data_IF_599069393026
#
_entry.id   IF_599069393026
#
_cell.length_a   1.000
_cell.length_b   1.000
_cell.length_c   1.000
_cell.angle_alpha   90.00
_cell.angle_beta   90.00
_cell.angle_gamma   90.00
#
_symmetry.space_group_name_H-M   'P 1'
#
loop_
_entity.id
_entity.type
_entity.pdbx_description
1 polymer ?
#
# COMPACT_ATOMS: atom_id res chain seq x y z
N UNK A 1 32.93 17.06 -15.91
CA UNK A 1 32.43 16.56 -14.99
C UNK A 1 31.16 16.49 -15.68
N UNK A 2 30.55 15.53 -16.73
CA UNK A 2 29.26 15.15 -16.64
C UNK A 2 28.27 15.39 -15.57
N UNK A 3 27.22 16.81 -15.62
CA UNK A 3 26.43 17.04 -14.60
C UNK A 3 25.25 15.42 -14.88
N UNK A 4 25.12 14.66 -13.19
CA UNK A 4 24.33 13.62 -13.78
C UNK A 4 22.71 14.26 -14.19
N UNK A 5 21.64 13.73 -14.53
CA UNK A 5 20.27 13.83 -14.72
C UNK A 5 19.57 13.94 -13.69
N UNK A 6 19.37 14.87 -13.04
CA UNK A 6 18.60 14.70 -11.84
C UNK A 6 16.96 14.10 -11.98
N UNK A 7 16.43 13.52 -10.86
CA UNK A 7 15.29 12.97 -10.75
C UNK A 7 14.17 13.97 -10.98
N UNK A 8 13.23 13.54 -10.96
CA UNK A 8 11.96 14.58 -11.56
C UNK A 8 10.57 13.96 -10.98
N UNK A 9 9.64 14.81 -10.90
CA UNK A 9 8.17 13.95 -10.17
C UNK A 9 7.49 13.00 -11.05
N UNK A 10 8.02 12.70 -12.16
CA UNK A 10 7.20 12.07 -12.79
C UNK A 10 7.99 10.12 -12.73
N UNK A 11 9.00 10.33 -12.44
CA UNK A 11 9.86 9.46 -11.82
C UNK A 11 9.17 8.78 -10.45
N UNK A 12 9.18 9.69 -9.41
CA UNK A 12 8.09 9.36 -8.22
C UNK A 12 6.52 8.79 -8.65
N UNK A 13 6.42 9.01 -9.72
CA UNK A 13 4.88 8.58 -10.20
C UNK A 13 4.36 7.19 -8.99
N UNK A 14 5.70 6.20 -9.49
CA UNK A 14 5.40 4.92 -9.35
C UNK A 14 4.86 4.68 -7.86
N UNK A 15 5.91 5.20 -6.84
CA UNK A 15 6.42 5.32 -5.61
C UNK A 15 4.82 5.36 -4.61
N UNK A 16 4.47 7.01 -5.42
CA UNK A 16 3.13 7.79 -5.19
C UNK A 16 1.64 7.31 -5.30
N UNK A 17 1.73 6.40 -6.36
CA UNK A 17 0.53 5.66 -6.74
C UNK A 17 0.35 4.42 -5.68
N UNK A 18 1.62 4.04 -5.50
CA UNK A 18 1.64 2.82 -4.29
C UNK A 18 0.75 3.25 -2.93
N UNK A 19 1.60 4.41 -2.50
CA UNK A 19 1.01 5.00 -1.43
C UNK A 19 -0.57 5.63 -1.38
N UNK A 20 -0.91 5.80 -2.56
CA UNK A 20 -2.10 6.00 -2.63
C UNK A 20 -3.36 4.95 -2.75
N UNK A 21 -2.65 4.04 -3.01
CA UNK A 21 -3.59 2.52 -3.33
C UNK A 21 -3.93 2.02 -1.87
N UNK A 22 -2.47 1.95 -1.32
CA UNK A 22 -2.48 1.16 0.24
C UNK A 22 -2.98 2.08 1.30
N UNK A 23 -3.03 3.51 1.01
CA UNK A 23 -3.88 4.26 1.92
C UNK A 23 -5.43 4.00 2.05
N UNK A 24 -5.80 4.44 0.05
CA UNK A 24 -7.34 4.02 0.06
C UNK A 24 -7.68 2.62 0.82
N UNK A 25 -6.83 1.55 0.32
CA UNK A 25 -7.39 -0.13 0.66
C UNK A 25 -7.96 0.01 2.61
N UNK A 26 -6.70 0.30 3.08
CA UNK A 26 -6.90 0.48 4.58
C UNK A 26 -8.17 1.08 4.85
N UNK A 27 -8.17 2.45 4.32
CA UNK A 27 -9.14 3.34 5.00
C UNK A 27 -10.75 2.45 4.21
N UNK A 28 -10.45 1.80 3.32
CA UNK A 28 -12.21 1.06 2.87
C UNK A 28 -12.18 -0.09 3.64
N UNK A 29 -11.17 -0.54 4.47
CA UNK A 29 -11.26 -2.15 4.94
C UNK A 29 -11.72 -1.57 6.38
N UNK A 30 -10.99 -0.08 6.94
CA UNK A 30 -11.92 -0.08 8.38
C UNK A 30 -13.17 0.72 7.89
N UNK A 31 -13.48 0.96 7.08
CA UNK A 31 -14.97 1.50 7.18
C UNK A 31 -15.64 0.23 6.69
N UNK A 32 -15.19 -0.75 6.35
CA UNK A 32 -16.39 -2.15 6.28
C UNK A 32 -15.71 -2.54 7.36
N UNK A 33 -14.97 -2.66 7.83
CA UNK A 33 -15.19 -3.24 9.76
C UNK A 33 -16.02 -2.48 10.08
N UNK A 34 -16.22 -1.20 10.05
CA UNK A 34 -17.17 -0.57 10.90
C UNK A 34 -19.04 -0.58 10.34
N UNK A 35 -18.64 -0.85 9.36
CA UNK A 35 -20.62 -1.54 9.19
C UNK A 35 -20.89 -2.77 9.18
N UNK A 36 -19.61 -3.49 9.32
CA UNK A 36 -19.68 -4.75 10.05
C UNK A 36 -20.50 -4.68 11.51
N UNK A 37 -19.29 -4.21 12.36
CA UNK A 37 -19.66 -3.92 13.57
C UNK A 37 -21.22 -3.20 13.86
N UNK A 38 -21.33 -2.52 13.25
CA UNK A 38 -23.29 -1.80 13.26
C UNK A 38 -23.86 -2.40 12.57
N UNK A 39 -23.89 -3.88 12.51
CA UNK A 39 -24.44 -5.21 11.57
C UNK A 39 -25.10 -4.09 10.48
N UNK A 40 -24.63 -3.10 9.45
CA UNK A 40 -24.96 -2.91 8.55
C UNK A 40 -24.65 -3.36 7.51
N UNK A 41 -23.69 -4.28 7.52
CA UNK A 41 -23.07 -5.46 6.52
C UNK A 41 -23.40 -7.03 7.38
N UNK A 42 -23.77 -8.10 6.38
CA UNK A 42 -23.83 -9.46 7.02
C UNK A 42 -22.45 -10.09 6.13
N UNK A 43 -21.81 -10.56 7.36
CA UNK A 43 -20.44 -11.58 6.63
C UNK A 43 -20.57 -12.56 6.90
N UNK A 44 -20.74 -13.95 5.79
CA UNK A 44 -20.62 -15.04 6.13
C UNK A 44 -19.29 -15.29 5.84
N UNK A 45 -19.32 -16.84 6.26
CA UNK A 45 -17.65 -17.62 5.91
C UNK A 45 -16.91 -16.93 4.88
N UNK A 46 -17.72 -17.09 3.72
CA UNK A 46 -16.80 -16.59 2.46
C UNK A 46 -16.69 -15.21 1.85
N UNK A 47 -17.44 -14.78 2.47
CA UNK A 47 -16.95 -13.13 2.70
C UNK A 47 -15.84 -12.43 3.68
N UNK A 48 -16.17 -13.85 4.69
CA UNK A 48 -14.89 -13.81 5.92
C UNK A 48 -13.46 -13.56 5.57
N UNK A 49 -13.81 -15.04 4.79
CA UNK A 49 -12.18 -15.44 4.34
C UNK A 49 -12.08 -14.76 3.77
N UNK A 50 -12.37 -13.78 2.26
CA UNK A 50 -11.91 -13.42 1.47
C UNK A 50 -11.62 -11.72 2.17
N UNK A 51 -12.34 -11.36 3.22
CA UNK A 51 -11.75 -10.10 3.78
C UNK A 51 -10.23 -10.56 4.92
N UNK A 52 -10.13 -12.01 5.16
CA UNK A 52 -8.96 -11.67 5.68
C UNK A 52 -7.61 -12.06 4.97
N UNK A 53 -8.20 -12.93 3.72
CA UNK A 53 -6.94 -13.03 2.70
C UNK A 53 -6.49 -11.74 1.91
N UNK A 54 -7.91 -10.50 1.62
CA UNK A 54 -7.36 -9.52 0.70
C UNK A 54 -6.35 -8.68 2.21
N UNK A 55 -7.07 -8.67 3.35
CA UNK A 55 -6.28 -7.64 4.86
C UNK A 55 -4.66 -8.47 4.63
N UNK A 56 -4.45 -9.84 4.44
CA UNK A 56 -2.93 -10.70 4.50
C UNK A 56 -2.60 -10.00 3.26
N UNK A 57 -2.55 -10.04 2.20
CA UNK A 57 -2.32 -9.32 1.15
C UNK A 57 -1.91 -7.54 1.54
N UNK A 58 -2.56 -7.21 1.73
CA UNK A 58 -2.69 -5.58 1.80
C UNK A 58 -1.45 -5.32 3.10
N UNK A 59 -1.49 -6.50 3.94
CA UNK A 59 -0.31 -6.51 5.10
C UNK A 59 1.13 -6.69 4.62
N UNK A 60 0.99 -7.58 3.95
CA UNK A 60 2.35 -8.16 2.92
C UNK A 60 2.70 -6.60 1.86
N UNK A 61 2.29 -6.10 1.16
CA UNK A 61 2.25 -5.14 0.66
C UNK A 61 2.94 -3.84 1.59
N UNK A 62 2.33 -3.60 2.69
CA UNK A 62 2.86 -2.39 3.94
C UNK A 62 3.96 -2.93 3.90
N UNK A 63 4.14 -3.96 4.70
CA UNK A 63 5.53 -4.77 5.21
C UNK A 63 6.50 -4.65 3.95
N UNK A 64 6.46 -4.91 3.08
CA UNK A 64 7.63 -4.89 1.93
C UNK A 64 7.91 -3.88 1.50
N UNK A 65 6.92 -2.50 1.59
CA UNK A 65 7.25 -1.82 1.02
C UNK A 65 8.16 -0.59 2.01
N UNK A 66 7.68 -0.80 3.25
CA UNK A 66 8.96 -0.22 4.42
C UNK A 66 9.89 -0.64 4.32
N UNK A 67 10.45 -2.49 4.35
CA UNK A 67 11.21 -3.10 4.78
C UNK A 67 12.31 -2.16 3.23
N UNK A 68 11.42 -2.78 1.99
CA UNK A 68 12.56 -1.99 0.96
C UNK A 68 12.78 -0.46 1.32
N UNK A 69 12.32 0.39 1.68
CA UNK A 69 12.77 1.60 1.86
C UNK A 69 14.14 1.71 3.04
N UNK A 70 13.91 0.89 4.31
CA UNK A 70 14.84 0.54 5.21
C UNK A 70 16.21 0.57 4.56
N UNK A 71 16.07 -1.01 3.84
CA UNK A 71 16.83 -1.74 2.93
C UNK A 71 17.78 -1.22 2.19
N UNK A 72 16.81 -0.42 1.28
CA UNK A 72 17.45 0.42 -0.59
C UNK A 72 17.48 2.11 -0.61
N UNK A 73 16.66 2.40 -0.06
CA UNK A 73 16.16 3.99 -0.32
C UNK A 73 17.05 4.63 0.78
N UNK A 74 16.50 4.38 2.00
CA UNK A 74 17.46 5.14 3.23
C UNK A 74 18.80 5.10 2.83
N UNK A 75 19.40 4.12 2.49
CA UNK A 75 21.23 3.87 2.45
C UNK A 75 21.05 4.94 1.17
N UNK A 76 20.79 5.62 0.05
CA UNK A 76 20.66 5.80 -0.83
C UNK A 76 20.50 7.40 -0.44
N UNK A 77 19.63 7.72 0.20
CA UNK A 77 19.43 9.70 0.81
C UNK A 77 20.47 9.74 2.08
N UNK A 78 20.70 9.22 2.51
CA UNK A 78 21.86 9.18 3.80
C UNK A 78 23.34 8.89 2.60
N UNK A 79 23.25 8.60 1.95
CA UNK A 79 25.07 8.91 1.12
C UNK A 79 24.44 10.10 0.01
N UNK A 80 23.26 10.25 0.12
CA UNK A 80 23.42 11.77 -1.17
C UNK A 80 23.01 13.11 0.04
N UNK A 81 22.31 12.74 0.90
CA UNK A 81 21.59 14.05 1.32
C UNK A 81 22.49 14.43 2.87
N UNK A 82 23.20 13.65 3.00
CA UNK A 82 23.93 13.18 4.72
C UNK A 82 22.71 13.88 5.75
N UNK A 83 23.21 14.82 6.60
CA UNK A 83 22.61 15.54 8.01
C UNK A 83 21.19 16.79 7.05
N UNK A 84 20.99 16.21 5.52
CA UNK A 84 20.04 17.05 5.09
C UNK A 84 18.80 16.24 5.35
N UNK A 85 18.70 14.77 5.77
CA UNK A 85 18.00 14.03 5.55
C UNK A 85 17.83 13.99 7.36
N UNK A 86 16.31 13.86 7.88
CA UNK A 86 16.69 12.67 8.92
C UNK A 86 15.46 12.12 9.13
N UNK A 87 15.95 10.52 9.15
CA UNK A 87 14.98 8.99 8.66
C UNK A 87 14.12 8.73 9.94
N UNK A 88 14.90 8.77 11.21
CA UNK A 88 14.49 8.10 12.48
C UNK A 88 13.14 8.14 12.50
N UNK A 89 12.16 9.48 12.48
CA UNK A 89 10.84 9.35 12.77
C UNK A 89 10.50 8.65 11.93
N UNK A 90 10.25 8.54 10.22
CA UNK A 90 10.03 7.76 9.78
C UNK A 90 10.25 6.31 9.63
N UNK A 91 11.83 5.79 10.38
CA UNK A 91 11.32 4.48 10.65
C UNK A 91 11.01 4.00 11.85
N UNK A 92 11.01 4.75 13.09
CA UNK A 92 10.17 4.81 13.85
C UNK A 92 8.69 4.36 13.61
N UNK A 93 8.27 4.74 13.17
CA UNK A 93 6.72 4.52 12.07
C UNK A 93 7.16 2.94 11.42
N UNK A 94 8.02 2.83 10.86
CA UNK A 94 8.50 1.41 10.44
C UNK A 94 7.55 0.47 11.74
N UNK A 95 8.64 0.44 12.33
CA UNK A 95 8.67 -0.49 13.79
C UNK A 95 7.45 -0.12 14.42
N UNK A 96 6.74 0.81 14.16
CA UNK A 96 5.28 0.57 14.78
C UNK A 96 4.03 -0.07 14.12
N UNK A 97 4.65 0.26 12.49
CA UNK A 97 3.61 -0.77 11.90
C UNK A 97 3.50 -1.94 11.83
N UNK A 98 4.99 -2.53 11.63
CA UNK A 98 5.34 -4.13 12.06
C UNK A 98 3.95 -4.67 13.30
N UNK A 99 4.27 -4.53 14.58
CA UNK A 99 3.50 -4.99 15.31
C UNK A 99 1.84 -4.83 14.87
N UNK A 100 1.15 -3.54 14.32
CA UNK A 100 -0.15 -3.19 13.98
C UNK A 100 -0.46 -4.22 12.78
N UNK A 101 0.53 -4.40 11.92
CA UNK A 101 0.14 -5.18 10.58
C UNK A 101 0.43 -6.84 11.17
N UNK A 102 0.63 -6.90 12.02
CA UNK A 102 0.36 -8.50 12.43
C UNK A 102 -0.98 -8.34 13.52
N UNK A 103 -1.45 -7.83 13.94
CA UNK A 103 -2.22 -7.76 14.78
C UNK A 103 -4.16 -7.66 13.99
N UNK A 104 -3.34 -6.60 13.09
CA UNK A 104 -4.64 -6.87 11.89
C UNK A 104 -4.59 -7.95 11.16
N UNK A 105 -3.84 -8.64 10.76
CA UNK A 105 -4.04 -10.13 9.98
C UNK A 105 -4.61 -10.85 11.19
N UNK A 106 -4.18 -11.34 12.22
CA UNK A 106 -4.59 -11.79 13.51
C UNK A 106 -6.45 -11.98 13.83
N UNK A 107 -6.46 -10.70 13.84
CA UNK A 107 -7.81 -10.09 14.14
C UNK A 107 -9.04 -9.96 12.56
N UNK A 108 -8.04 -10.16 11.51
CA UNK A 108 -9.13 -10.74 10.17
C UNK A 108 -9.41 -12.29 10.10
N UNK A 109 -7.88 -12.99 10.42
CA UNK A 109 -7.96 -14.53 10.55
C UNK A 109 -9.40 -14.96 11.41
N UNK A 110 -9.26 -14.69 12.67
CA UNK A 110 -10.20 -14.55 13.74
C UNK A 110 -11.69 -14.35 12.91
N UNK A 111 -11.66 -13.02 11.92
CA UNK A 111 -12.72 -13.16 11.82
C UNK A 111 -13.34 -14.26 10.37
N UNK A 112 -12.49 -14.77 9.95
CA UNK A 112 -13.04 -15.72 9.28
C UNK A 112 -13.54 -17.16 9.66
N UNK A 113 -12.93 -17.19 11.00
CA UNK A 113 -13.14 -18.72 11.95
C UNK A 113 -14.44 -18.11 12.51
N UNK A 114 -15.48 -17.00 12.98
CA UNK A 114 -15.94 -16.81 13.75
C UNK A 114 -16.87 -15.37 13.31
N UNK A 115 -17.17 -15.09 12.07
CA UNK A 115 -17.68 -14.07 11.66
C UNK A 115 -19.34 -13.72 12.18
N UNK A 116 -19.54 -14.23 13.40
CA UNK A 116 -20.87 -14.16 14.05
C UNK A 116 -20.33 -13.59 15.74
N UNK A 117 -19.59 -13.40 16.19
CA UNK A 117 -19.04 -13.37 17.25
C UNK A 117 -18.51 -11.49 16.81
N UNK A 118 -19.44 -10.68 17.44
CA UNK A 118 -19.54 -9.23 17.38
C UNK A 118 -18.14 -8.64 17.99
N UNK A 119 -17.33 -9.53 19.13
CA UNK A 119 -15.88 -9.43 19.93
C UNK A 119 -15.22 -9.35 18.54
N UNK A 120 -15.25 -10.06 17.89
CA UNK A 120 -14.01 -10.10 16.59
C UNK A 120 -14.07 -9.10 16.11
N UNK A 121 -15.47 -8.54 15.55
CA UNK A 121 -15.56 -7.57 14.17
C UNK A 121 -15.15 -6.13 15.17
N UNK A 122 -15.25 -6.11 16.22
CA UNK A 122 -14.98 -4.88 16.93
C UNK A 122 -12.95 -4.30 16.96
N UNK A 123 -13.02 -6.05 17.38
CA UNK A 123 -11.33 -6.20 16.97
C UNK A 123 -10.54 -5.89 15.88
N UNK A 124 -10.92 -6.38 14.83
CA UNK A 124 -10.63 -5.87 13.47
C UNK A 124 -10.85 -4.49 13.45
N UNK A 125 -12.15 -3.81 13.50
CA UNK A 125 -12.28 -2.53 13.34
C UNK A 125 -11.39 -1.65 13.87
N UNK A 126 -10.82 -1.70 15.44
CA UNK A 126 -9.99 -0.79 16.34
C UNK A 126 -8.90 -1.32 15.17
N UNK A 127 -7.98 -2.62 14.85
CA UNK A 127 -6.58 -2.50 14.35
C UNK A 127 -6.50 -1.77 13.13
N UNK A 128 -7.77 -2.19 12.06
CA UNK A 128 -7.36 -1.47 11.04
C UNK A 128 -7.69 -0.13 10.90
N UNK A 129 -9.00 0.54 11.90
CA UNK A 129 -8.69 1.97 12.28
C UNK A 129 -7.13 2.70 12.67
N UNK A 130 -6.69 2.08 13.31
CA UNK A 130 -5.42 2.71 13.81
C UNK A 130 -4.48 2.49 12.43
N UNK A 131 -4.38 1.04 11.73
CA UNK A 131 -3.98 1.20 10.64
C UNK A 131 -3.88 1.98 9.55
N UNK A 132 -4.84 2.44 9.15
CA UNK A 132 -5.41 3.40 8.50
C UNK A 132 -4.96 4.60 8.99
N UNK A 133 -5.04 5.11 9.96
CA UNK A 133 -4.63 6.46 10.71
C UNK A 133 -3.27 6.50 10.62
N UNK A 134 -2.53 5.82 10.95
CA UNK A 134 -0.91 5.85 11.03
C UNK A 134 -0.36 5.60 9.46
N UNK A 135 -0.71 4.93 8.84
CA UNK A 135 -0.17 4.56 7.07
C UNK A 135 -0.63 6.13 6.51
N UNK A 136 -1.50 6.74 6.79
CA UNK A 136 -1.84 7.81 6.46
C UNK A 136 -0.74 8.92 6.70
N UNK A 137 -0.67 9.34 7.91
CA UNK A 137 0.13 10.06 8.53
C UNK A 137 1.99 9.98 8.09
N UNK A 138 2.00 8.44 8.51
CA UNK A 138 3.61 8.14 8.11
C UNK A 138 4.00 8.38 6.38
N UNK A 139 2.66 8.01 5.62
CA UNK A 139 2.95 8.38 4.17
C UNK A 139 2.72 10.03 3.53
N UNK A 140 2.21 10.66 4.41
CA UNK A 140 1.89 11.84 4.20
C UNK A 140 3.24 13.07 4.94
N UNK A 141 3.66 12.46 5.75
CA UNK A 141 5.18 12.73 6.27
C UNK A 141 6.15 12.69 5.25
N UNK A 142 6.56 11.04 4.91
CA UNK A 142 7.17 10.52 3.99
C UNK A 142 7.57 11.13 2.73
N UNK A 143 6.33 11.52 1.75
CA UNK A 143 6.17 12.44 0.65
C UNK A 143 6.25 14.07 0.97
N UNK A 144 6.16 14.19 1.97
CA UNK A 144 7.27 15.90 2.45
C UNK A 144 8.08 15.74 2.84
N UNK A 145 8.71 15.00 3.47
CA UNK A 145 9.95 15.37 3.85
C UNK A 145 11.22 14.39 2.74
N UNK A 146 10.94 13.21 2.06
CA UNK A 146 11.86 12.62 1.53
C UNK A 146 11.60 12.79 -0.20
N UNK A 147 10.47 12.78 -0.90
CA UNK A 147 10.23 13.37 -1.92
C UNK A 147 11.42 14.72 -2.36
N UNK A 148 11.46 15.73 -1.56
CA UNK A 148 12.10 17.14 -2.23
C UNK A 148 13.66 16.65 -2.09
N UNK A 149 13.76 15.63 -1.09
CA UNK A 149 15.35 15.26 -0.92
C UNK A 149 15.67 14.47 -2.23
N UNK A 150 14.86 13.42 -2.90
CA UNK A 150 15.00 12.65 -3.86
C UNK A 150 15.20 13.52 -4.91
N UNK A 151 14.32 14.50 -5.51
CA UNK A 151 14.26 15.45 -6.42
C UNK A 151 15.84 16.09 -6.14
N UNK A 152 15.80 16.90 -5.61
CA UNK A 152 17.40 17.41 -5.39
C UNK A 152 18.63 16.55 -5.12
N UNK A 153 18.74 15.50 -4.50
CA UNK A 153 20.02 15.05 -4.18
C UNK A 153 20.41 13.82 -5.06
N UNK A 154 18.91 13.04 -5.41
CA UNK A 154 18.97 11.52 -6.15
C UNK A 154 19.31 11.86 -7.48
N UNK A 155 20.19 11.67 -8.31
CA UNK A 155 20.47 11.75 -9.70
C UNK A 155 19.82 10.20 -10.21
N UNK A 156 19.20 10.57 -11.47
CA UNK A 156 17.39 9.55 -12.07
C UNK A 156 18.07 8.20 -12.20
N UNK A 157 20.00 7.88 -12.66
CA UNK A 157 20.09 6.72 -12.78
C UNK A 157 20.20 6.32 -11.28
N UNK A 158 20.45 6.77 -10.27
CA UNK A 158 20.49 5.73 -8.77
C UNK A 158 18.85 5.59 -8.45
N UNK A 159 17.89 6.44 -8.45
CA UNK A 159 16.77 6.13 -8.31
C UNK A 159 15.69 5.21 -9.43
N UNK A 160 16.29 4.73 -10.61
CA UNK A 160 15.70 3.63 -11.08
C UNK A 160 16.65 2.52 -10.88
N UNK A 161 17.90 2.44 -9.95
CA UNK A 161 18.45 1.64 -9.51
C UNK A 161 17.79 1.01 -7.92
N UNK A 162 17.08 2.00 -7.20
CA UNK A 162 16.21 1.79 -6.20
C UNK A 162 15.09 0.97 -6.58
N UNK A 163 14.08 1.59 -8.07
CA UNK A 163 12.97 0.89 -8.34
C UNK A 163 13.30 -0.49 -9.18
N UNK A 164 14.31 -0.48 -9.52
CA UNK A 164 15.21 -2.10 -9.66
C UNK A 164 15.12 -2.75 -8.68
N UNK A 165 16.06 -2.13 -7.61
CA UNK A 165 16.20 -3.49 -6.63
C UNK A 165 15.08 -3.76 -5.72
N UNK A 166 14.26 -2.62 -5.50
CA UNK A 166 12.92 -3.07 -4.86
C UNK A 166 11.85 -3.91 -5.15
N UNK A 167 11.92 -3.85 -6.59
CA UNK A 167 10.98 -5.11 -7.97
C UNK A 167 11.80 -6.11 -7.85
N UNK A 168 13.13 -6.36 -7.66
CA UNK A 168 13.68 -7.77 -7.58
C UNK A 168 13.82 -8.30 -6.20
N UNK A 169 13.03 -7.83 -5.19
CA UNK A 169 12.84 -7.99 -3.85
C UNK A 169 11.39 -8.75 -3.98
N UNK A 170 10.59 -8.96 -4.87
CA UNK A 170 9.67 -9.44 -5.70
C UNK A 170 8.17 -8.20 -5.20
N UNK A 171 7.37 -9.35 -4.54
CA UNK A 171 6.05 -8.84 -3.98
C UNK A 171 4.79 -8.97 -4.71
N UNK A 172 3.53 -9.21 -4.58
CA UNK A 172 2.42 -9.79 -5.43
C UNK A 172 1.81 -8.46 -6.19
N UNK A 173 2.54 -8.62 -7.70
CA UNK A 173 1.98 -7.56 -8.80
C UNK A 173 0.95 -7.62 -9.39
N UNK A 174 0.03 -9.06 -8.48
CA UNK A 174 -1.42 -9.34 -9.06
C UNK A 174 -2.35 -8.63 -8.72
N UNK A 175 -1.96 -8.52 -7.13
CA UNK A 175 -2.66 -7.80 -6.43
C UNK A 175 -2.09 -5.94 -6.14
N UNK A 176 -0.59 -5.82 -6.36
CA UNK A 176 -0.94 -4.18 -6.52
C UNK A 176 -0.53 -3.29 -7.81
N UNK A 177 -0.35 -4.27 -8.81
CA UNK A 177 -0.69 -3.46 -9.98
C UNK A 177 -1.98 -3.02 -10.17
N UNK A 178 -2.73 -3.58 -10.30
CA UNK A 178 -4.29 -3.16 -11.26
C UNK A 178 -4.86 -2.25 -9.80
N UNK A 179 -4.18 -2.14 -8.42
CA UNK A 179 -5.17 -1.18 -7.48
C UNK A 179 -4.29 -0.13 -7.44
N UNK A 180 -3.07 -0.01 -7.79
CA UNK A 180 -1.91 1.25 -7.82
C UNK A 180 -2.83 1.50 -9.59
N UNK A 181 -2.89 1.28 -10.30
CA UNK A 181 -3.63 1.77 -12.18
C UNK A 181 -4.89 1.97 -11.49
N UNK A 182 -5.52 1.92 -10.58
CA UNK A 182 -6.85 2.25 -10.35
C UNK A 182 -6.79 3.57 -9.24
N UNK A 183 -5.67 3.95 -8.55
CA UNK A 183 -5.28 5.45 -7.96
C UNK A 183 -4.61 6.01 -8.76
N UNK A 184 -4.64 5.98 -10.49
CA UNK A 184 -4.06 6.87 -10.92
C UNK A 184 -5.40 7.64 -11.33
N UNK A 185 -5.33 9.20 -11.53
CA UNK A 185 -5.72 10.03 -12.87
C UNK A 185 -5.64 9.47 -13.99
N UNK A 186 -6.84 10.35 -14.83
CA UNK A 186 -6.49 10.03 -16.59
C UNK A 186 -5.22 10.60 -16.99
N UNK A 187 -4.35 11.57 -16.58
CA UNK A 187 -2.90 11.98 -17.21
C UNK A 187 -2.10 11.38 -16.38
N UNK A 188 -2.48 10.82 -14.97
CA UNK A 188 -0.83 9.62 -14.74
C UNK A 188 -0.73 8.29 -15.10
N UNK A 189 -2.66 7.98 -15.80
CA UNK A 189 -2.36 6.76 -16.57
C UNK A 189 -1.78 7.06 -17.48
N UNK A 190 -1.68 7.67 -18.44
CA UNK A 190 -0.74 7.99 -19.16
C UNK A 190 0.91 7.49 -19.32
N UNK A 191 1.28 8.26 -18.15
CA UNK A 191 2.54 8.38 -17.61
C UNK A 191 3.07 7.00 -16.85
N UNK A 192 1.82 6.45 -16.80
CA UNK A 192 2.09 4.87 -16.08
C UNK A 192 2.48 4.23 -16.86
N UNK A 193 1.62 4.19 -18.15
CA UNK A 193 2.02 3.71 -19.18
C UNK A 193 3.30 3.32 -19.99
N UNK A 194 3.64 4.54 -20.11
CA UNK A 194 5.06 4.96 -20.65
C UNK A 194 6.38 4.59 -20.02
N UNK A 195 5.63 4.56 -18.40
CA UNK A 195 7.32 4.00 -17.53
C UNK A 195 6.69 2.67 -17.13
N UNK A 196 5.42 2.09 -17.05
CA UNK A 196 5.60 0.17 -17.00
C UNK A 196 5.81 -0.73 -17.86
N UNK A 197 5.59 -0.10 -19.30
CA UNK A 197 6.08 -0.85 -20.72
C UNK A 197 5.10 -1.50 -21.07
N UNK A 198 5.16 -2.28 -21.98
CA UNK A 198 3.66 -2.99 -22.77
C UNK A 198 3.47 -4.59 -22.28
N UNK A 199 4.22 -4.84 -21.29
CA UNK A 199 4.42 -6.27 -20.86
C UNK A 199 3.10 -5.83 -19.45
N UNK A 200 2.99 -5.25 -18.25
CA UNK A 200 2.46 -4.91 -17.17
C UNK A 200 0.60 -3.80 -17.92
N UNK A 201 0.87 -3.79 -18.79
CA UNK A 201 -0.33 -3.01 -19.49
C UNK A 201 -0.94 -4.27 -20.19
N UNK A 202 -0.22 -4.91 -20.83
CA UNK A 202 -0.89 -6.28 -21.37
C UNK A 202 -1.84 -6.93 -20.05
N UNK A 203 -0.95 -7.31 -18.94
CA UNK A 203 -1.62 -7.72 -18.05
C UNK A 203 -2.54 -7.46 -17.34
N UNK A 204 -2.64 -5.90 -17.23
CA UNK A 204 -4.02 -5.60 -16.64
C UNK A 204 -4.96 -5.40 -16.42
N UNK A 205 -5.50 -5.30 -17.88
CA UNK A 205 -7.00 -6.07 -17.91
C UNK A 205 -7.55 -7.30 -17.16
N UNK A 206 -6.85 -8.36 -16.99
CA UNK A 206 -6.44 -9.63 -16.67
C UNK A 206 -6.65 -9.71 -15.21
N UNK A 207 -5.45 -8.89 -14.72
CA UNK A 207 -5.20 -8.83 -13.11
C UNK A 207 -6.67 -7.65 -13.00
N UNK A 208 -7.30 -6.70 -13.43
CA UNK A 208 -8.31 -5.90 -12.72
C UNK A 208 -9.24 -6.73 -12.89
N UNK A 209 -9.75 -7.50 -13.77
CA UNK A 209 -10.71 -8.48 -14.09
C UNK A 209 -10.68 -9.30 -12.40
N UNK A 210 -9.45 -9.81 -12.40
CA UNK A 210 -9.51 -10.75 -10.69
C UNK A 210 -9.48 -10.06 -9.52
N UNK A 211 -8.78 -8.95 -9.38
CA UNK A 211 -9.34 -7.35 -8.98
C UNK A 211 -10.73 -7.50 -8.01
N UNK A 212 -11.03 -7.06 -9.55
CA UNK A 212 -13.09 -6.84 -9.25
C UNK A 212 -13.89 -8.26 -9.01
N UNK A 213 -13.18 -9.07 -8.68
CA UNK A 213 -14.18 -10.31 -8.38
C UNK A 213 -13.80 -10.46 -6.75
N UNK A 214 -12.60 -10.13 -6.64
CA UNK A 214 -12.09 -10.23 -5.13
C UNK A 214 -13.32 -8.94 -4.79
N UNK A 215 -12.62 -7.70 -4.99
CA UNK A 215 -13.78 -6.82 -4.50
C UNK A 215 -14.73 -6.25 -4.26
N UNK A 216 -15.75 -6.94 -5.70
CA UNK A 216 -17.51 -7.52 -4.99
C UNK A 216 -17.64 -8.30 -3.71
N UNK A 217 -16.35 -9.50 -3.40
CA UNK A 217 -16.66 -10.24 -2.41
C UNK A 217 -16.40 -9.39 -1.30
N UNK A 218 -15.61 -8.64 -0.98
CA UNK A 218 -14.98 -8.25 0.24
C UNK A 218 -16.06 -6.56 0.58
N UNK A 219 -16.18 -5.95 -0.74
CA UNK A 219 -16.55 -4.55 -0.33
C UNK A 219 -18.39 -4.40 -1.07
N UNK A 220 -18.89 -5.58 -1.80
CA UNK A 220 -19.87 -5.85 -2.42
C UNK A 220 -21.30 -6.23 -1.50
N UNK A 221 -21.35 -5.02 -0.69
CA UNK A 221 -22.20 -5.36 0.49
C UNK A 221 -23.49 -6.55 0.10
N UNK A 222 -24.38 -7.25 1.05
CA UNK A 222 -25.56 -8.06 0.92
C UNK A 222 -26.48 -7.01 1.39
N UNK A 223 -27.50 -6.41 0.70
CA UNK A 223 -28.55 -5.50 1.12
C UNK A 223 -29.15 -5.67 2.38
N UNK A 224 -29.53 -5.18 3.19
CA UNK A 224 -31.31 -5.47 3.87
C UNK A 224 -32.21 -6.08 3.36
N UNK A 225 -32.79 -7.03 3.59
CA UNK A 225 -34.20 -7.52 3.23
C UNK A 225 -34.34 -7.38 4.59
#
# INVERSE_FOLDING_TARGET
MTTATPTRRDDLLGITLGHRAMCRDSRRLADLATRIVAGAERVDRTRAAAIARWVGRLADEIHHHHEAEDDVLWPVLEARAGDRVDLAALTDDHAALDPLLAQVRAAADELAQAPADPSVGRALARHLGALADLLTEHIDEEEREVFPIILAHVPQHEWHAVEAAVRDRGGDMGFALPRVADAASPDEMADLRRMAGPVLMVLLPITRWRLRRAEKLVFGGAPRT
#
